data_IF_093440830235
#
_entry.id   IF_093440830235
#
_cell.length_a   1.000
_cell.length_b   1.000
_cell.length_c   1.000
_cell.angle_alpha   90.00
_cell.angle_beta   90.00
_cell.angle_gamma   90.00
#
_symmetry.space_group_name_H-M   'P 1'
#
loop_
_entity.id
_entity.type
_entity.pdbx_description
1 polymer ?
#
# COMPACT_ATOMS: atom_id res chain seq x y z
N UNK A 1 -39.42 -64.17 -19.61
CA UNK A 1 -38.43 -62.96 -19.46
C UNK A 1 -37.64 -63.19 -18.32
N UNK A 2 -36.05 -63.65 -18.65
CA UNK A 2 -35.03 -64.06 -18.09
C UNK A 2 -34.74 -62.86 -16.64
N UNK A 3 -34.42 -63.44 -15.68
CA UNK A 3 -34.44 -62.23 -14.77
C UNK A 3 -32.97 -62.34 -14.03
N UNK A 4 -32.33 -61.50 -14.88
CA UNK A 4 -30.57 -60.90 -14.85
C UNK A 4 -30.12 -61.58 -13.07
N UNK A 5 -30.48 -61.64 -12.68
CA UNK A 5 -30.45 -62.34 -11.40
C UNK A 5 -30.02 -63.85 -10.94
N UNK A 6 -30.79 -64.47 -11.87
CA UNK A 6 -30.35 -66.13 -11.83
C UNK A 6 -30.72 -66.65 -13.29
N UNK A 7 -29.79 -67.72 -13.19
CA UNK A 7 -29.41 -68.21 -14.66
C UNK A 7 -30.41 -69.31 -14.79
N UNK A 8 -30.67 -69.65 -15.88
CA UNK A 8 -31.61 -70.80 -16.55
C UNK A 8 -31.64 -72.18 -15.35
N UNK A 9 -30.79 -71.99 -14.37
CA UNK A 9 -30.92 -73.29 -13.67
C UNK A 9 -31.60 -73.13 -12.11
N UNK A 10 -31.67 -71.52 -12.05
CA UNK A 10 -32.64 -71.25 -10.87
C UNK A 10 -31.29 -70.63 -9.57
N UNK A 11 -29.81 -70.65 -10.10
CA UNK A 11 -28.92 -70.29 -9.62
C UNK A 11 -28.64 -68.65 -9.28
N UNK A 12 -28.20 -68.45 -7.86
CA UNK A 12 -27.97 -66.87 -8.10
C UNK A 12 -26.91 -66.51 -9.31
N UNK A 13 -26.75 -65.34 -9.80
CA UNK A 13 -25.90 -65.11 -10.49
C UNK A 13 -25.03 -63.69 -9.56
N UNK A 14 -23.90 -64.47 -9.52
CA UNK A 14 -23.25 -63.34 -8.45
C UNK A 14 -22.68 -62.39 -9.90
N UNK A 15 -22.38 -62.48 -11.23
CA UNK A 15 -21.76 -62.07 -11.90
C UNK A 15 -23.09 -60.11 -11.96
N UNK A 16 -23.96 -60.42 -11.70
CA UNK A 16 -25.43 -59.04 -12.21
C UNK A 16 -24.82 -58.40 -10.69
N UNK A 17 -24.99 -59.16 -9.34
CA UNK A 17 -24.53 -57.86 -8.37
C UNK A 17 -23.19 -57.21 -8.58
N UNK A 18 -22.03 -58.56 -9.15
CA UNK A 18 -20.52 -57.63 -9.05
C UNK A 18 -21.11 -55.96 -10.03
N UNK A 19 -21.45 -56.20 -11.24
CA UNK A 19 -21.75 -54.99 -12.39
C UNK A 19 -22.62 -54.20 -11.95
N UNK A 20 -23.64 -54.55 -10.85
CA UNK A 20 -24.37 -53.33 -9.81
C UNK A 20 -23.52 -52.39 -9.07
N UNK A 21 -22.61 -53.23 -8.21
CA UNK A 21 -22.03 -52.27 -7.74
C UNK A 21 -20.64 -52.11 -8.24
N UNK A 22 -20.21 -52.37 -9.27
CA UNK A 22 -19.00 -52.12 -10.09
C UNK A 22 -19.26 -50.44 -10.34
N UNK A 23 -20.95 -50.32 -10.76
CA UNK A 23 -21.30 -49.25 -11.50
C UNK A 23 -21.52 -48.35 -10.50
N UNK A 24 -22.47 -48.83 -9.24
CA UNK A 24 -22.61 -47.36 -8.14
C UNK A 24 -20.94 -46.78 -7.57
N UNK A 25 -20.04 -47.88 -7.50
CA UNK A 25 -18.80 -47.36 -7.10
C UNK A 25 -17.96 -46.17 -8.00
N UNK A 26 -18.61 -46.76 -9.62
CA UNK A 26 -17.94 -45.69 -10.65
C UNK A 26 -19.24 -44.16 -10.35
N UNK A 27 -19.99 -44.60 -10.22
CA UNK A 27 -20.81 -43.24 -10.12
C UNK A 27 -20.33 -42.47 -9.24
N UNK A 28 -20.16 -43.23 -8.04
CA UNK A 28 -19.71 -42.32 -6.81
C UNK A 28 -18.08 -41.63 -7.07
N UNK A 29 -17.35 -42.54 -7.70
CA UNK A 29 -15.93 -42.00 -8.33
C UNK A 29 -16.34 -40.94 -8.88
N UNK A 30 -17.03 -40.65 -9.92
CA UNK A 30 -17.48 -39.57 -10.95
C UNK A 30 -17.84 -38.66 -10.46
N UNK A 31 -18.89 -38.74 -9.47
CA UNK A 31 -19.41 -37.65 -8.36
C UNK A 31 -18.30 -36.80 -7.65
N UNK A 32 -17.61 -37.55 -7.16
CA UNK A 32 -16.14 -37.54 -5.89
C UNK A 32 -15.62 -36.47 -6.84
N UNK A 33 -14.85 -36.93 -8.21
CA UNK A 33 -13.86 -36.70 -9.22
C UNK A 33 -14.56 -35.17 -9.25
N UNK A 34 -15.53 -35.14 -9.36
CA UNK A 34 -16.20 -33.80 -9.80
C UNK A 34 -16.02 -32.62 -9.42
N UNK A 35 -16.21 -33.38 -7.56
CA UNK A 35 -16.39 -32.42 -6.58
C UNK A 35 -14.91 -31.73 -6.16
N UNK A 36 -14.19 -33.09 -6.64
CA UNK A 36 -12.32 -32.54 -6.32
C UNK A 36 -12.23 -31.29 -7.51
N UNK A 37 -12.76 -31.79 -8.79
CA UNK A 37 -12.37 -30.63 -10.13
C UNK A 37 -12.92 -29.36 -9.81
N UNK A 38 -13.78 -28.82 -9.24
CA UNK A 38 -14.50 -27.55 -9.00
C UNK A 38 -13.65 -27.10 -7.50
N UNK A 39 -13.45 -28.07 -6.73
CA UNK A 39 -12.79 -27.01 -5.33
C UNK A 39 -11.14 -26.97 -5.62
N UNK A 40 -10.64 -27.44 -6.73
CA UNK A 40 -9.38 -28.02 -7.56
C UNK A 40 -9.65 -25.99 -8.04
N UNK A 41 -10.57 -26.06 -8.85
CA UNK A 41 -10.85 -24.86 -9.85
C UNK A 41 -11.03 -23.83 -8.59
N UNK A 42 -11.29 -23.53 -7.67
CA UNK A 42 -11.63 -22.62 -7.01
C UNK A 42 -10.91 -22.55 -6.43
N UNK A 43 -9.99 -23.29 -5.64
CA UNK A 43 -8.57 -23.10 -5.28
C UNK A 43 -7.45 -21.97 -6.03
N UNK A 44 -7.56 -23.01 -7.20
CA UNK A 44 -6.87 -22.23 -8.36
C UNK A 44 -7.17 -20.46 -8.75
N UNK A 45 -7.84 -20.77 -8.61
CA UNK A 45 -9.02 -19.04 -8.92
C UNK A 45 -8.08 -17.93 -7.79
N UNK A 46 -8.52 -18.68 -6.40
CA UNK A 46 -8.10 -17.81 -5.33
C UNK A 46 -7.29 -17.44 -5.07
N UNK A 47 -6.25 -18.77 -5.53
CA UNK A 47 -4.58 -18.33 -5.41
C UNK A 47 -3.96 -17.33 -6.77
N UNK A 48 -4.73 -17.61 -7.85
CA UNK A 48 -4.77 -16.39 -8.83
C UNK A 48 -4.66 -15.24 -8.39
N UNK A 49 -6.20 -14.98 -8.30
CA UNK A 49 -6.09 -13.37 -7.95
C UNK A 49 -5.78 -12.79 -7.15
N UNK A 50 -5.46 -13.69 -5.71
CA UNK A 50 -4.15 -13.77 -4.40
C UNK A 50 -3.18 -13.04 -4.94
N UNK A 51 -1.93 -14.03 -5.80
CA UNK A 51 -0.84 -13.54 -6.06
C UNK A 51 -0.89 -12.55 -7.36
N UNK A 52 -1.47 -12.29 -7.87
CA UNK A 52 -1.74 -10.66 -8.65
C UNK A 52 -1.85 -9.71 -7.99
N UNK A 53 -2.80 -9.86 -6.77
CA UNK A 53 -2.89 -8.81 -6.00
C UNK A 53 -1.19 -8.34 -5.02
N UNK A 54 -0.98 -9.22 -4.78
CA UNK A 54 0.37 -9.29 -4.08
C UNK A 54 1.25 -8.85 -5.29
N UNK A 55 1.43 -9.59 -6.16
CA UNK A 55 2.27 -8.62 -7.33
C UNK A 55 2.23 -7.47 -7.28
N UNK A 56 1.09 -6.67 -7.80
CA UNK A 56 0.52 -5.11 -7.80
C UNK A 56 1.12 -4.61 -6.68
N UNK A 57 0.79 -4.93 -5.17
CA UNK A 57 0.93 -4.79 -4.02
C UNK A 57 2.92 -4.30 -4.01
N UNK A 58 3.28 -5.86 -4.21
CA UNK A 58 4.63 -5.58 -4.30
C UNK A 58 5.66 -4.66 -5.28
N UNK A 59 4.99 -4.52 -6.50
CA UNK A 59 5.35 -3.48 -7.79
C UNK A 59 5.05 -1.88 -7.28
N UNK A 60 3.77 -1.90 -6.66
CA UNK A 60 3.56 -0.63 -6.36
C UNK A 60 5.04 -0.02 -4.96
N UNK A 61 4.79 -1.20 -4.17
CA UNK A 61 6.26 -0.85 -3.02
C UNK A 61 7.39 -0.50 -3.50
N UNK A 62 7.91 -1.19 -4.91
CA UNK A 62 9.12 -0.99 -5.14
C UNK A 62 9.33 0.44 -5.61
N UNK A 63 7.60 0.80 -6.52
CA UNK A 63 8.06 2.07 -7.28
C UNK A 63 7.95 3.40 -6.17
N UNK A 64 7.12 3.42 -5.35
CA UNK A 64 7.35 4.19 -4.16
C UNK A 64 8.64 4.29 -3.14
N UNK A 65 9.18 3.38 -2.99
CA UNK A 65 10.40 3.27 -2.42
C UNK A 65 11.72 3.49 -3.39
N UNK A 66 11.54 4.04 -4.68
CA UNK A 66 12.37 4.37 -5.40
C UNK A 66 12.23 6.27 -5.87
N UNK A 67 11.02 6.43 -5.89
CA UNK A 67 10.49 8.07 -5.45
C UNK A 67 10.55 8.27 -3.79
N UNK A 68 10.20 7.16 -3.14
CA UNK A 68 10.95 8.04 -1.69
C UNK A 68 12.11 8.23 -1.77
N UNK A 69 12.84 8.08 -2.36
CA UNK A 69 14.60 7.79 -2.45
C UNK A 69 14.47 8.87 -3.18
N UNK A 70 14.36 9.49 -4.04
CA UNK A 70 14.21 10.46 -5.12
C UNK A 70 14.08 11.43 -4.59
N UNK A 71 13.07 11.70 -3.82
CA UNK A 71 12.29 12.72 -3.02
C UNK A 71 13.61 13.28 -1.86
N UNK A 72 13.76 12.23 -1.10
CA UNK A 72 14.84 12.25 0.10
C UNK A 72 16.48 12.71 -0.21
N UNK A 73 16.59 12.70 -1.43
CA UNK A 73 17.80 12.48 -2.06
C UNK A 73 17.70 13.98 -2.78
N UNK A 74 16.77 14.42 -3.46
CA UNK A 74 16.91 15.83 -3.74
C UNK A 74 16.79 17.04 -2.55
N UNK A 75 16.01 16.51 -1.41
CA UNK A 75 16.05 17.54 -0.28
C UNK A 75 17.47 17.32 0.29
N UNK A 76 18.17 16.68 0.51
CA UNK A 76 19.66 15.77 0.98
C UNK A 76 20.55 17.51 0.04
N UNK A 77 20.15 16.90 -1.16
CA UNK A 77 21.21 18.54 -2.44
C UNK A 77 21.15 19.55 -2.26
N UNK A 78 19.33 19.87 -2.01
CA UNK A 78 19.00 20.92 -1.51
C UNK A 78 20.05 21.80 -0.31
N UNK A 79 19.62 21.09 0.91
CA UNK A 79 20.43 21.07 2.49
C UNK A 79 21.79 21.42 2.22
N UNK A 80 22.56 20.79 1.24
CA UNK A 80 23.92 20.40 0.96
C UNK A 80 24.55 22.06 0.20
N UNK A 81 23.44 22.58 -0.61
CA UNK A 81 23.70 23.35 -1.41
C UNK A 81 23.17 25.11 -0.29
N UNK A 82 22.26 24.75 -0.14
CA UNK A 82 21.83 25.63 1.20
C UNK A 82 22.95 26.44 2.43
N UNK A 83 23.69 25.21 2.77
CA UNK A 83 24.51 25.17 4.02
C UNK A 83 25.75 25.66 2.36
N UNK A 84 26.23 25.62 1.72
CA UNK A 84 26.93 25.96 1.23
C UNK A 84 27.43 27.00 0.36
N UNK A 85 26.29 28.30 -0.13
CA UNK A 85 25.51 28.64 -0.71
C UNK A 85 25.96 30.58 -0.13
N UNK A 86 26.95 30.98 -0.29
CA UNK A 86 27.75 32.10 -0.04
C UNK A 86 27.40 33.64 -1.10
N UNK A 87 26.94 33.38 -1.95
CA UNK A 87 26.55 34.39 -3.02
C UNK A 87 25.08 34.65 -4.08
N UNK A 88 25.05 35.49 -4.56
CA UNK A 88 23.74 35.97 -5.60
C UNK A 88 23.57 35.10 -6.54
N UNK A 89 24.62 34.22 -7.18
CA UNK A 89 24.12 33.80 -7.83
C UNK A 89 24.02 32.24 -7.51
N UNK A 90 23.65 31.75 -6.63
CA UNK A 90 23.17 30.64 -6.05
C UNK A 90 21.79 30.44 -6.14
N UNK A 91 20.82 31.64 -6.42
CA UNK A 91 19.62 31.81 -6.46
C UNK A 91 18.86 31.00 -7.44
N UNK A 92 19.58 30.57 -8.44
CA UNK A 92 19.07 30.18 -9.89
C UNK A 92 19.04 28.29 -9.59
N UNK A 93 20.10 28.01 -8.81
CA UNK A 93 20.37 26.69 -8.16
C UNK A 93 19.49 26.24 -6.67
N UNK A 94 19.29 27.19 -6.18
CA UNK A 94 18.05 27.11 -5.03
C UNK A 94 17.15 27.07 -5.73
N UNK A 95 16.44 27.80 -6.85
CA UNK A 95 15.06 27.69 -7.76
C UNK A 95 14.95 26.23 -8.43
N UNK A 96 16.13 25.83 -9.17
CA UNK A 96 15.79 24.17 -9.90
C UNK A 96 15.51 23.25 -8.72
N UNK A 97 16.15 23.56 -7.54
CA UNK A 97 16.18 22.32 -6.80
C UNK A 97 14.96 22.18 -5.97
N UNK A 98 14.72 24.01 -5.50
CA UNK A 98 13.21 24.06 -5.15
C UNK A 98 11.61 23.15 -6.04
N UNK A 99 11.81 23.42 -7.58
CA UNK A 99 11.07 23.03 -8.58
C UNK A 99 11.31 21.50 -8.52
N UNK A 100 12.52 20.89 -8.30
CA UNK A 100 12.62 19.28 -8.29
C UNK A 100 12.11 18.64 -7.14
N UNK A 101 12.10 19.19 -5.85
CA UNK A 101 11.60 18.92 -5.04
C UNK A 101 10.22 19.02 -5.04
N UNK A 102 9.42 20.15 -5.34
CA UNK A 102 8.28 20.07 -5.92
C UNK A 102 7.35 19.39 -6.92
N UNK A 103 8.41 18.69 -7.89
CA UNK A 103 7.69 17.82 -8.56
C UNK A 103 8.23 15.94 -7.86
N UNK A 104 8.47 16.25 -7.23
CA UNK A 104 9.17 14.90 -6.52
C UNK A 104 8.14 14.84 -5.42
N UNK A 105 7.83 15.56 -4.85
CA UNK A 105 6.33 15.16 -3.51
C UNK A 105 5.27 15.49 -4.19
N UNK A 106 5.20 15.99 -5.59
CA UNK A 106 4.01 15.33 -5.95
C UNK A 106 3.75 14.23 -6.34
N UNK A 107 4.63 13.78 -7.17
CA UNK A 107 5.05 12.35 -7.57
C UNK A 107 4.43 11.32 -6.53
N UNK A 108 5.43 11.69 -5.37
CA UNK A 108 4.94 10.85 -4.27
C UNK A 108 3.92 10.73 -3.51
N UNK A 109 3.43 12.04 -3.13
CA UNK A 109 1.79 12.02 -3.14
C UNK A 109 0.69 11.67 -3.93
N UNK A 110 0.72 11.33 -5.18
CA UNK A 110 -0.26 10.33 -6.05
C UNK A 110 0.17 8.96 -5.74
N UNK A 111 1.36 8.63 -5.30
CA UNK A 111 1.42 7.22 -4.88
C UNK A 111 0.68 6.80 -3.99
N UNK A 112 0.56 7.28 -2.89
CA UNK A 112 -0.43 7.25 -1.71
C UNK A 112 -1.66 7.35 -1.72
N UNK A 113 -1.82 8.34 -2.63
CA UNK A 113 -3.72 8.76 -2.46
C UNK A 113 -4.32 8.79 -1.37
N UNK A 114 -5.70 9.13 -1.33
CA UNK A 114 -6.32 9.18 -0.29
C UNK A 114 -6.68 8.63 0.44
N UNK A 115 -6.23 8.18 2.00
CA UNK A 115 -6.76 6.72 2.81
C UNK A 115 -8.43 6.83 2.79
N UNK A 116 -9.33 6.17 2.60
CA UNK A 116 -10.51 5.91 2.88
C UNK A 116 -10.84 5.11 3.87
N UNK A 117 -9.89 4.87 4.48
CA UNK A 117 -9.71 3.44 5.80
C UNK A 117 -10.35 4.18 7.24
N UNK A 118 -9.89 3.20 8.11
CA UNK A 118 -9.39 3.85 9.63
C UNK A 118 -8.69 4.10 9.76
N UNK A 119 -7.19 3.74 9.01
CA UNK A 119 -6.09 3.90 9.42
C UNK A 119 -5.48 5.09 8.65
N UNK A 120 -4.85 5.95 8.85
CA UNK A 120 -4.53 7.20 8.39
C UNK A 120 -3.04 7.34 7.87
N UNK A 121 -2.66 6.18 7.56
CA UNK A 121 -0.96 6.13 7.22
C UNK A 121 -0.59 6.54 6.01
N UNK A 122 -1.52 6.78 5.24
CA UNK A 122 -0.98 7.26 3.74
C UNK A 122 -1.03 9.16 3.91
N UNK A 123 -2.36 9.43 4.32
CA UNK A 123 -2.70 10.73 4.57
C UNK A 123 -1.80 11.15 5.78
N UNK A 124 -0.86 10.90 6.57
CA UNK A 124 0.32 10.55 7.95
C UNK A 124 1.33 10.89 6.53
N UNK A 125 2.04 10.38 5.66
CA UNK A 125 2.84 10.38 4.43
C UNK A 125 2.48 11.87 3.86
N UNK A 126 1.16 11.94 2.85
CA UNK A 126 0.95 13.08 2.16
C UNK A 126 1.14 14.31 3.07
N UNK A 127 0.91 14.69 4.36
CA UNK A 127 1.12 15.35 5.34
C UNK A 127 1.81 15.51 5.68
N UNK A 128 3.72 15.12 6.07
CA UNK A 128 4.67 15.08 5.96
C UNK A 128 5.32 16.05 4.55
N UNK A 129 4.82 15.44 3.84
CA UNK A 129 5.95 15.49 2.61
C UNK A 129 5.32 17.19 2.32
N UNK A 130 4.22 17.16 2.08
CA UNK A 130 3.00 18.34 2.01
C UNK A 130 3.65 19.77 3.27
N UNK A 131 4.03 19.59 4.40
CA UNK A 131 4.65 20.39 5.51
C UNK A 131 6.34 20.78 4.78
N UNK A 132 6.87 19.66 5.00
CA UNK A 132 8.70 19.21 4.41
C UNK A 132 8.09 20.54 2.77
N UNK A 133 7.83 20.21 1.93
CA UNK A 133 7.79 20.96 0.85
C UNK A 133 7.45 21.99 0.91
N UNK A 134 6.20 22.61 1.60
CA UNK A 134 6.21 23.82 1.74
C UNK A 134 7.01 24.63 2.60
N UNK A 135 7.68 24.03 3.56
CA UNK A 135 8.44 25.17 4.45
C UNK A 135 9.89 24.96 3.37
N UNK A 136 10.07 24.05 2.74
CA UNK A 136 11.40 24.69 1.74
C UNK A 136 11.19 25.08 0.39
N UNK A 137 9.57 25.64 0.11
CA UNK A 137 9.22 25.98 -1.38
C UNK A 137 9.30 27.33 -0.49
N UNK A 138 8.46 27.82 0.44
CA UNK A 138 7.81 29.18 0.74
C UNK A 138 8.85 30.00 1.54
N UNK A 139 9.91 29.72 1.91
CA UNK A 139 10.84 30.43 2.24
C UNK A 139 11.71 31.13 1.65
N UNK A 140 11.74 32.30 1.68
CA UNK A 140 12.62 33.09 0.81
C UNK A 140 14.24 33.08 0.68
N UNK A 141 14.89 32.79 0.42
CA UNK A 141 15.89 32.62 -0.37
C UNK A 141 17.10 32.08 0.86
N UNK A 142 17.03 32.82 1.68
CA UNK A 142 17.77 32.44 2.95
C UNK A 142 17.29 31.51 3.74
N UNK A 143 18.45 30.60 3.90
CA UNK A 143 18.20 29.44 5.11
C UNK A 143 19.40 29.35 6.30
N UNK A 144 19.11 30.21 7.58
CA UNK A 144 20.30 29.51 8.68
C UNK A 144 20.51 28.29 9.13
N UNK A 145 21.57 28.03 9.68
CA UNK A 145 21.92 26.19 10.10
C UNK A 145 21.15 26.00 10.55
N UNK A 146 20.39 26.40 11.22
CA UNK A 146 18.76 25.96 12.64
C UNK A 146 17.30 25.53 11.85
N UNK A 147 18.05 26.21 10.87
CA UNK A 147 16.07 25.87 10.02
C UNK A 147 16.88 24.77 8.97
N UNK A 148 18.21 24.72 8.29
CA UNK A 148 18.68 23.54 7.45
C UNK A 148 18.43 21.93 8.09
N UNK A 149 18.74 22.18 9.67
CA UNK A 149 19.08 21.26 10.72
C UNK A 149 17.68 20.38 11.12
N UNK A 150 16.03 21.73 11.20
CA UNK A 150 14.99 21.18 11.60
C UNK A 150 14.41 20.46 10.40
N UNK A 151 15.46 21.14 9.32
CA UNK A 151 14.19 20.18 7.85
C UNK A 151 14.78 19.09 7.46
N UNK A 152 16.25 18.58 7.81
CA UNK A 152 17.06 17.73 7.77
C UNK A 152 16.54 16.49 8.99
N UNK A 153 15.92 17.01 10.14
CA UNK A 153 15.21 16.30 11.36
C UNK A 153 13.95 16.06 10.81
N UNK A 154 13.30 16.70 10.23
CA UNK A 154 11.85 16.17 9.03
C UNK A 154 12.06 15.11 8.04
N UNK A 155 12.72 15.29 7.33
CA UNK A 155 13.18 14.40 6.71
C UNK A 155 13.79 13.47 6.91
N UNK A 156 14.22 12.77 8.32
CA UNK A 156 14.56 11.53 8.86
C UNK A 156 13.40 10.82 9.27
N UNK A 157 12.60 12.37 10.12
CA UNK A 157 11.22 11.16 10.61
C UNK A 157 10.46 10.93 8.98
N UNK A 158 10.21 11.30 8.41
CA UNK A 158 9.69 10.79 6.94
C UNK A 158 10.27 9.31 6.45
N UNK A 159 11.60 9.68 6.80
CA UNK A 159 12.48 7.75 6.08
C UNK A 159 11.81 7.13 6.83
N UNK A 160 12.29 7.26 8.21
CA UNK A 160 12.04 6.69 9.17
C UNK A 160 10.54 5.80 9.41
N UNK A 161 9.45 6.68 9.39
CA UNK A 161 7.91 6.30 9.05
C UNK A 161 7.76 5.68 7.92
N UNK A 162 8.79 6.01 6.90
CA UNK A 162 8.33 5.09 5.77
C UNK A 162 9.22 3.57 5.73
N UNK A 163 10.33 3.18 6.43
CA UNK A 163 10.74 2.81 6.55
C UNK A 163 10.08 1.60 6.84
N UNK A 164 9.27 2.20 8.27
CA UNK A 164 8.84 0.88 8.98
C UNK A 164 7.36 0.78 7.93
N UNK A 165 6.68 1.69 7.61
CA UNK A 165 5.61 1.61 7.29
C UNK A 165 5.57 0.58 5.61
N UNK A 166 6.57 1.00 5.00
CA UNK A 166 7.06 -0.30 3.89
C UNK A 166 7.20 -1.32 4.18
N UNK A 167 7.89 -1.63 5.53
CA UNK A 167 7.77 -3.27 6.35
C UNK A 167 6.43 -3.83 6.66
N UNK A 168 5.62 -3.26 7.03
CA UNK A 168 4.64 -3.48 7.14
C UNK A 168 4.02 -3.72 5.83
N UNK A 169 3.84 -3.27 5.08
CA UNK A 169 3.32 -2.96 3.37
C UNK A 169 3.63 -4.16 2.96
N UNK A 170 5.04 -4.52 2.97
CA UNK A 170 5.88 -5.60 2.41
C UNK A 170 5.30 -6.82 2.98
N UNK A 171 5.23 -7.23 4.58
CA UNK A 171 4.83 -8.66 5.11
C UNK A 171 2.92 -8.07 4.55
N UNK A 172 2.70 -7.42 4.45
CA UNK A 172 1.12 -7.90 3.84
C UNK A 172 1.00 -8.11 2.47
N UNK A 173 1.91 -7.44 1.30
CA UNK A 173 2.00 -8.14 0.11
C UNK A 173 2.27 -9.77 0.06
N UNK A 174 2.76 -10.10 1.37
CA UNK A 174 3.66 -11.67 1.31
C UNK A 174 2.72 -12.33 2.07
N UNK A 175 1.58 -11.98 1.99
CA UNK A 175 0.42 -12.27 3.42
C UNK A 175 1.19 -13.33 4.90
N UNK A 176 2.45 -12.36 4.89
CA UNK A 176 2.57 -12.97 6.52
C UNK A 176 2.32 -12.36 7.58
N UNK A 177 1.09 -10.94 7.51
CA UNK A 177 0.45 -10.08 8.15
C UNK A 177 -0.84 -10.13 7.21
N UNK A 178 -1.92 -10.37 7.76
CA UNK A 178 -2.98 -9.82 7.29
C UNK A 178 -3.50 -8.21 7.05
N UNK A 179 -4.56 -7.74 6.19
CA UNK A 179 -5.15 -6.75 6.03
C UNK A 179 -5.32 -5.82 7.54
N UNK A 180 -5.94 -6.45 8.31
CA UNK A 180 -6.16 -6.00 9.86
C UNK A 180 -5.12 -6.16 10.75
N UNK A 181 -3.97 -6.59 10.41
CA UNK A 181 -2.96 -6.80 11.12
C UNK A 181 -1.57 -5.47 11.41
N UNK A 182 -2.13 -4.89 9.89
CA UNK A 182 -0.85 -3.80 9.52
C UNK A 182 -1.07 -3.15 10.60
N UNK A 183 -2.06 -2.43 11.22
CA UNK A 183 -2.10 -1.24 12.16
C UNK A 183 -1.36 -1.55 13.41
N UNK A 184 -1.97 -2.91 13.72
CA UNK A 184 -1.21 -3.30 14.87
C UNK A 184 0.29 -3.93 15.17
N UNK A 185 0.54 -4.37 13.40
CA UNK A 185 2.18 -4.21 13.46
C UNK A 185 3.31 -3.02 13.45
N UNK A 186 1.91 -2.20 13.09
CA UNK A 186 2.95 -0.99 12.99
C UNK A 186 3.22 -0.25 14.76
N UNK A 187 1.83 -0.55 15.45
CA UNK A 187 1.98 0.17 16.88
C UNK A 187 3.19 -1.03 17.45
N UNK A 188 3.68 -2.14 17.33
CA UNK A 188 4.70 -2.79 17.85
C UNK A 188 6.38 -1.98 17.72
N UNK A 189 6.49 -0.51 17.18
CA UNK A 189 7.55 -0.11 16.57
C UNK A 189 7.33 0.90 17.46
N UNK A 190 7.99 1.31 18.26
CA UNK A 190 8.11 2.61 19.39
C UNK A 190 8.51 4.23 18.65
N UNK A 191 9.28 3.89 17.34
CA UNK A 191 9.63 5.02 16.88
C UNK A 191 8.12 5.12 15.90
N UNK A 192 7.14 4.65 15.31
CA UNK A 192 5.76 4.53 14.95
C UNK A 192 5.13 5.24 15.86
N UNK A 193 5.21 5.05 16.94
CA UNK A 193 4.05 5.48 17.76
C UNK A 193 4.16 6.77 18.66
N UNK A 194 5.78 7.18 18.19
CA UNK A 194 6.53 8.72 18.90
C UNK A 194 6.42 9.22 17.86
N UNK A 195 5.98 9.05 16.79
CA UNK A 195 6.32 9.92 15.46
C UNK A 195 4.79 10.22 15.31
N UNK A 196 4.04 9.08 15.65
CA UNK A 196 2.24 9.87 15.32
C UNK A 196 2.14 10.77 16.20
N UNK A 197 2.15 10.75 18.14
CA UNK A 197 2.01 11.83 18.76
C UNK A 197 2.63 12.72 18.42
N UNK A 198 4.16 12.53 18.16
CA UNK A 198 4.86 13.61 17.75
C UNK A 198 3.91 15.00 16.67
N UNK A 199 2.94 14.49 15.73
CA UNK A 199 2.81 15.28 14.50
C UNK A 199 0.97 14.88 14.60
N UNK A 200 0.33 14.28 15.66
CA UNK A 200 -1.12 13.97 15.38
C UNK A 200 -1.57 15.38 15.55
N UNK A 201 -1.37 16.82 16.16
CA UNK A 201 -2.50 17.68 16.01
C UNK A 201 -1.80 18.59 15.09
N UNK A 202 -0.71 18.58 14.59
CA UNK A 202 -0.58 18.70 13.09
C UNK A 202 -1.04 18.46 12.14
N UNK A 203 -1.37 17.24 11.85
CA UNK A 203 -2.40 16.57 10.95
C UNK A 203 -3.77 16.49 11.10
N UNK A 204 -4.19 16.83 12.22
CA UNK A 204 -5.56 17.48 12.52
C UNK A 204 -5.50 18.81 11.89
N UNK A 205 -4.54 19.85 11.98
CA UNK A 205 -5.34 20.83 11.56
C UNK A 205 -4.75 20.78 10.31
N UNK A 206 -3.69 19.84 9.34
CA UNK A 206 -3.76 20.03 8.14
C UNK A 206 -4.66 19.33 7.34
N UNK A 207 -5.77 18.77 8.01
CA UNK A 207 -7.24 17.99 7.28
C UNK A 207 -7.79 19.07 7.57
N UNK A 208 -8.41 19.82 8.22
CA UNK A 208 -9.27 20.78 9.20
C UNK A 208 -8.76 21.80 7.51
N UNK A 209 -7.38 22.58 7.14
CA UNK A 209 -6.92 22.96 6.48
C UNK A 209 -7.43 22.86 4.85
N UNK A 210 -7.44 21.39 4.70
CA UNK A 210 -7.59 21.16 3.32
C UNK A 210 -9.25 21.06 3.14
N UNK A 211 -10.04 20.91 3.99
CA UNK A 211 -11.39 21.32 4.39
C UNK A 211 -11.77 22.04 3.89
N UNK A 212 -11.59 23.34 5.09
CA UNK A 212 -11.44 24.85 4.43
C UNK A 212 -11.29 25.67 3.23
N UNK A 213 -10.28 24.98 2.76
CA UNK A 213 -9.57 25.14 1.30
C UNK A 213 -10.91 24.43 0.19
N UNK A 214 -11.32 23.71 0.20
CA UNK A 214 -12.37 23.50 -1.00
C UNK A 214 -13.45 23.97 -0.37
N UNK A 215 -13.96 24.01 1.36
CA UNK A 215 -15.38 24.39 1.53
C UNK A 215 -15.46 26.57 0.49
N UNK A 216 -14.31 26.84 0.35
CA UNK A 216 -14.37 28.20 0.26
C UNK A 216 -14.23 28.24 -1.14
N UNK A 217 -13.74 27.40 -1.92
CA UNK A 217 -13.67 27.39 -3.74
C UNK A 217 -15.18 26.82 -3.58
N UNK A 218 -15.82 26.17 -2.90
CA UNK A 218 -17.18 25.56 -3.48
C UNK A 218 -18.25 26.58 -3.43
N UNK A 219 -17.96 27.90 -2.36
CA UNK A 219 -18.45 29.32 -2.38
C UNK A 219 -18.39 30.15 -3.33
N UNK A 220 -17.12 30.21 -3.59
CA UNK A 220 -16.70 30.99 -4.94
C UNK A 220 -17.39 30.74 -6.24
N UNK A 221 -17.51 29.65 -6.47
CA UNK A 221 -18.46 28.96 -7.64
C UNK A 221 -19.80 28.81 -7.30
N UNK A 222 -20.50 28.77 -6.46
CA UNK A 222 -22.04 28.70 -6.12
C UNK A 222 -22.35 30.54 -5.85
N UNK A 223 -21.49 31.82 -6.13
CA UNK A 223 -21.92 32.90 -6.03
C UNK A 223 -22.27 33.70 -7.26
N UNK A 224 -21.29 32.48 -8.52
CA UNK A 224 -21.19 33.30 -9.76
C UNK A 224 -22.29 32.56 -10.28
#
# INVERSE_FOLDING_TARGET
MSNPFFDNSGNFNWSSIAALTAIGVAIISVCHNRKVLEQQKKLNDENFEGNIVSKARIEWIQEVRKKSVDFIATCHDFFRYAKSSNNENDKSKILELKSAIEKNATLLILYFGPDRGVDKNNDFIVYLITILSQKIINKDSYYDEEHILDLENQVDVLRDFLRIYFKAEWKRANREISDKEVQKYLETHKSYIRIMKLYESGLASHEESIDYFYSNLERDFTQQ
#
